data_IF_399913214526
#
_entry.id   IF_399913214526
#
_cell.length_a   1.000
_cell.length_b   1.000
_cell.length_c   1.000
_cell.angle_alpha   90.00
_cell.angle_beta   90.00
_cell.angle_gamma   90.00
#
_symmetry.space_group_name_H-M   'P 1'
#
loop_
_entity.id
_entity.type
_entity.pdbx_description
1 polymer ?
#
# COMPACT_ATOMS: atom_id res chain seq x y z
N UNK A 1 3.34 0.09 14.99
CA UNK A 1 3.45 -1.51 15.59
C UNK A 1 4.07 -2.15 14.27
N UNK A 2 5.09 -3.13 14.77
CA UNK A 2 5.92 -3.46 13.65
C UNK A 2 5.15 -4.91 13.25
N UNK A 3 6.43 -5.58 12.33
CA UNK A 3 5.71 -6.56 11.53
C UNK A 3 4.77 -7.82 12.48
N UNK A 4 5.63 -8.08 13.47
CA UNK A 4 5.59 -9.05 14.68
C UNK A 4 4.51 -9.17 15.36
N UNK A 5 4.13 -7.56 15.59
CA UNK A 5 2.86 -7.41 16.43
C UNK A 5 1.82 -7.54 15.28
N UNK A 6 1.56 -7.19 14.45
CA UNK A 6 0.71 -7.46 13.13
C UNK A 6 0.31 -8.83 12.53
N UNK A 7 1.92 -9.98 12.81
CA UNK A 7 1.78 -11.45 12.71
C UNK A 7 0.68 -12.05 13.72
N UNK A 8 1.28 -11.73 15.05
CA UNK A 8 0.32 -11.73 16.01
C UNK A 8 -0.68 -11.49 16.41
N UNK A 9 -1.42 -10.27 15.51
CA UNK A 9 -2.45 -9.94 16.01
C UNK A 9 -3.78 -10.15 15.07
N UNK A 10 -3.29 -9.77 13.86
CA UNK A 10 -3.52 -10.31 12.21
C UNK A 10 -3.84 -11.62 12.14
N UNK A 11 -2.92 -12.20 12.03
CA UNK A 11 -2.46 -13.41 11.48
C UNK A 11 -1.23 -13.54 10.38
N UNK A 12 -0.88 -14.00 8.83
CA UNK A 12 0.00 -14.23 8.16
C UNK A 12 -0.72 -13.79 6.75
N UNK A 13 -0.16 -12.98 6.24
CA UNK A 13 -0.85 -12.16 5.07
C UNK A 13 -1.47 -13.76 3.93
N UNK A 14 -2.13 -13.60 3.27
CA UNK A 14 -2.38 -14.44 2.05
C UNK A 14 -0.96 -14.20 0.96
N UNK A 15 -1.22 -12.33 0.91
CA UNK A 15 -0.14 -12.19 -0.17
C UNK A 15 0.79 -10.79 -0.18
N UNK A 16 1.94 -11.19 0.15
CA UNK A 16 3.28 -10.06 0.07
C UNK A 16 3.77 -9.95 -0.64
N UNK A 17 3.29 -8.38 -1.69
CA UNK A 17 4.10 -7.68 -2.91
C UNK A 17 5.30 -7.01 -2.26
N UNK A 18 6.53 -7.53 -2.62
CA UNK A 18 7.42 -6.52 -2.71
C UNK A 18 7.59 -4.96 -3.18
N UNK A 19 7.21 -4.13 -3.39
CA UNK A 19 7.06 -2.77 -3.82
C UNK A 19 8.68 -2.42 -4.79
N UNK A 20 9.47 -2.48 -3.78
CA UNK A 20 11.00 -2.07 -4.03
C UNK A 20 11.95 -1.36 -2.58
N UNK A 21 13.04 -1.22 -2.69
CA UNK A 21 13.75 -1.04 -2.07
C UNK A 21 14.48 0.77 -2.14
N UNK A 22 14.56 1.81 -1.67
CA UNK A 22 14.62 3.27 -2.22
C UNK A 22 16.03 2.98 -1.34
N UNK A 23 17.22 3.98 -1.43
CA UNK A 23 18.25 4.40 -0.96
C UNK A 23 18.16 6.06 -1.21
N UNK A 24 18.61 6.21 0.32
CA UNK A 24 18.77 8.25 0.33
C UNK A 24 20.09 8.27 -0.09
N UNK A 25 20.29 9.23 -0.07
CA UNK A 25 21.90 10.36 -0.55
C UNK A 25 23.12 9.81 1.04
N UNK A 26 22.36 9.35 1.84
CA UNK A 26 23.48 9.09 3.25
C UNK A 26 23.39 7.47 3.40
N UNK A 27 22.78 6.75 2.16
CA UNK A 27 22.81 5.40 2.24
C UNK A 27 21.40 4.68 3.10
N UNK A 28 20.67 5.10 3.90
CA UNK A 28 19.19 4.69 4.14
C UNK A 28 18.73 4.11 3.32
N UNK A 29 18.04 2.84 3.64
CA UNK A 29 17.71 1.86 2.82
C UNK A 29 15.83 1.89 3.62
N UNK A 30 14.72 2.25 2.74
CA UNK A 30 13.45 2.05 2.89
C UNK A 30 12.97 1.03 2.03
N UNK A 31 12.67 -0.03 2.60
CA UNK A 31 11.88 -0.92 1.74
C UNK A 31 10.12 -0.97 2.02
N UNK A 32 9.77 -1.08 1.18
CA UNK A 32 8.49 -1.27 1.06
C UNK A 32 7.44 -2.38 0.40
N UNK A 33 6.56 -2.84 1.74
CA UNK A 33 5.79 -4.57 0.96
C UNK A 33 4.56 -3.91 1.60
N UNK A 34 3.50 -4.55 0.19
CA UNK A 34 2.40 -4.63 0.94
C UNK A 34 1.50 -6.17 1.12
N UNK A 35 1.21 -6.02 2.33
CA UNK A 35 0.67 -7.33 2.67
C UNK A 35 -1.00 -7.40 2.91
N UNK A 36 -1.13 -8.36 2.02
CA UNK A 36 -3.17 -8.53 1.74
C UNK A 36 -3.69 -9.34 2.45
N UNK A 37 -4.91 -9.44 2.75
CA UNK A 37 -5.36 -10.27 3.95
C UNK A 37 -6.78 -10.47 2.87
N UNK A 38 -6.93 -11.54 2.24
CA UNK A 38 -7.95 -11.82 1.54
C UNK A 38 -8.38 -10.78 0.72
N UNK A 39 -9.35 -10.41 -0.25
CA UNK A 39 -9.69 -9.77 -1.35
C UNK A 39 -9.87 -8.30 -1.34
N UNK A 40 -10.12 -7.73 0.24
CA UNK A 40 -9.95 -6.28 0.22
C UNK A 40 -9.29 -5.66 1.15
N UNK A 41 -8.53 -6.03 2.03
CA UNK A 41 -7.38 -5.70 3.31
C UNK A 41 -6.32 -5.74 2.72
N UNK A 42 -5.70 -4.36 2.63
CA UNK A 42 -4.39 -4.45 2.56
C UNK A 42 -3.78 -3.33 3.95
N UNK A 43 -2.32 -4.33 4.26
CA UNK A 43 -1.31 -3.47 5.11
C UNK A 43 -0.37 -2.96 4.28
N UNK A 44 -0.16 -1.60 3.97
CA UNK A 44 1.44 -1.10 3.73
C UNK A 44 2.51 -0.82 4.55
N UNK A 45 3.60 -1.85 4.52
CA UNK A 45 4.77 -1.73 5.45
C UNK A 45 6.10 -1.40 5.01
N UNK A 46 6.40 -0.20 5.43
CA UNK A 46 8.03 0.64 5.48
C UNK A 46 9.00 0.07 6.85
N UNK A 47 10.13 -0.22 6.14
CA UNK A 47 11.01 -0.64 7.28
C UNK A 47 10.11 -1.06 8.25
N UNK A 48 9.64 -2.74 8.04
CA UNK A 48 8.87 -3.54 8.90
C UNK A 48 7.87 -2.91 9.99
N UNK A 49 7.42 -1.76 9.52
CA UNK A 49 6.48 -1.34 10.32
C UNK A 49 5.48 -1.09 9.48
N UNK A 50 3.94 -0.64 10.26
CA UNK A 50 2.92 -0.57 9.52
C UNK A 50 3.09 1.28 9.50
N UNK A 51 2.79 1.45 7.87
CA UNK A 51 2.72 2.58 7.33
C UNK A 51 1.07 3.06 7.05
N UNK A 52 0.53 2.13 6.53
CA UNK A 52 -0.95 2.63 6.39
C UNK A 52 -1.49 1.01 6.40
N UNK A 53 -3.12 0.95 6.45
CA UNK A 53 -4.15 0.46 6.36
C UNK A 53 -5.47 0.89 5.66
N UNK A 54 -5.10 0.08 4.53
CA UNK A 54 -6.84 -0.10 4.00
C UNK A 54 -7.53 -1.60 4.14
N UNK A 55 -8.90 -1.60 4.49
CA UNK A 55 -9.57 -2.30 4.92
C UNK A 55 -10.94 -2.63 3.55
N UNK A 56 -10.45 -1.70 2.64
CA UNK A 56 -11.59 -1.68 1.62
C UNK A 56 -10.64 -1.28 0.00
N UNK A 57 -9.71 -1.99 -0.14
CA UNK A 57 -8.55 -1.70 -1.36
C UNK A 57 -9.32 -1.62 -2.45
N UNK A 58 -10.63 -2.34 -2.72
CA UNK A 58 -11.65 -2.22 -3.89
C UNK A 58 -12.23 -1.33 -4.26
N UNK A 59 -12.40 -0.27 -3.13
CA UNK A 59 -13.32 1.09 -3.10
C UNK A 59 -12.24 2.09 -2.95
N UNK A 60 -11.46 1.50 -2.19
CA UNK A 60 -10.13 2.96 -2.18
C UNK A 60 -9.70 2.80 -4.30
N UNK A 61 -9.21 1.87 -4.31
CA UNK A 61 -9.14 1.82 -6.04
C UNK A 61 -10.10 2.56 -6.97
N UNK A 62 -10.73 2.21 -6.77
CA UNK A 62 -12.30 2.34 -7.66
C UNK A 62 -12.12 3.92 -7.97
N UNK A 63 -12.26 4.34 -6.44
CA UNK A 63 -12.30 6.22 -6.13
C UNK A 63 -10.82 6.54 -6.48
N UNK A 64 -9.80 6.19 -6.51
CA UNK A 64 -8.57 6.48 -7.57
C UNK A 64 -8.75 7.00 -8.82
N UNK A 65 -9.10 5.59 -9.96
CA UNK A 65 -9.45 5.50 -11.16
C UNK A 65 -10.76 6.29 -11.44
N UNK A 66 -11.42 6.67 -10.72
CA UNK A 66 -12.37 7.92 -10.70
C UNK A 66 -11.47 9.15 -10.70
N UNK A 67 -10.76 9.79 -10.11
CA UNK A 67 -10.10 11.14 -10.31
C UNK A 67 -9.61 10.71 -10.99
N UNK A 68 -8.87 10.04 -11.38
CA UNK A 68 -7.44 10.18 -12.71
C UNK A 68 -8.30 10.16 -14.12
N UNK A 69 -9.24 9.56 -14.28
CA UNK A 69 -10.06 9.10 -15.13
C UNK A 69 -11.16 11.09 -15.37
N UNK A 70 -11.48 11.38 -14.14
CA UNK A 70 -11.75 12.86 -13.98
C UNK A 70 -10.86 14.11 -14.81
N UNK A 71 -9.78 13.61 -13.83
CA UNK A 71 -8.59 14.62 -14.70
C UNK A 71 -8.66 14.81 -16.02
N UNK A 72 -8.00 13.66 -16.58
CA UNK A 72 -7.64 13.59 -17.70
C UNK A 72 -8.85 13.88 -18.92
N UNK A 73 -10.24 13.94 -18.52
CA UNK A 73 -11.24 14.71 -19.15
C UNK A 73 -11.13 16.12 -19.68
N UNK A 74 -10.66 16.55 -17.83
CA UNK A 74 -10.60 18.04 -18.45
C UNK A 74 -9.44 18.51 -19.24
N UNK A 75 -8.45 17.83 -19.22
CA UNK A 75 -6.91 18.21 -20.10
C UNK A 75 -7.54 17.91 -21.67
N UNK A 76 -8.57 16.98 -21.78
CA UNK A 76 -9.00 17.01 -23.12
C UNK A 76 -9.78 18.05 -23.76
N UNK A 77 -10.68 18.72 -23.07
CA UNK A 77 -11.19 19.61 -23.28
C UNK A 77 -10.84 21.11 -23.21
N UNK A 78 -10.58 21.55 -23.80
CA UNK A 78 -9.72 23.41 -23.26
C UNK A 78 -11.07 23.82 -23.56
#
# INVERSE_FOLDING_TARGET
MSYIEVLDSVGVPDTVLHRGVVMDEFGSQTKTDEWYYGDNQMILMVNDTVNAIDLHVRETQKRIQYIIDSAKAIERNP
#
